data_IF_011194192127
#
_entry.id   IF_011194192127
#
_cell.length_a   1.000
_cell.length_b   1.000
_cell.length_c   1.000
_cell.angle_alpha   90.00
_cell.angle_beta   90.00
_cell.angle_gamma   90.00
#
_symmetry.space_group_name_H-M   'P 1'
#
loop_
_entity.id
_entity.type
_entity.pdbx_description
1 polymer ?
#
# COMPACT_ATOMS: atom_id res chain seq x y z
N UNK A 1 3.83 -12.69 11.70
CA UNK A 1 2.68 -12.44 10.81
C UNK A 1 2.67 -10.75 11.27
N UNK A 2 1.59 -10.29 11.78
CA UNK A 2 1.11 -9.22 12.20
C UNK A 2 2.86 -8.32 11.66
N UNK A 3 3.38 -8.18 12.79
CA UNK A 3 4.64 -7.41 12.39
C UNK A 3 5.17 -7.52 11.15
N UNK A 4 5.32 -8.46 10.70
CA UNK A 4 6.19 -8.79 9.44
C UNK A 4 4.94 -8.20 8.39
N UNK A 5 4.07 -8.43 8.16
CA UNK A 5 3.27 -7.41 6.68
C UNK A 5 3.19 -6.02 7.56
N UNK A 6 3.23 -5.44 8.47
CA UNK A 6 3.06 -4.15 8.74
C UNK A 6 4.59 -3.79 8.21
N UNK A 7 5.59 -4.09 8.90
CA UNK A 7 6.68 -4.07 8.36
C UNK A 7 7.17 -3.63 6.66
N UNK A 8 6.58 -5.15 5.89
CA UNK A 8 6.55 -5.29 4.58
C UNK A 8 5.55 -4.16 3.87
N UNK A 9 4.64 -3.72 4.59
CA UNK A 9 3.89 -2.67 3.91
C UNK A 9 4.56 -1.13 4.42
N UNK A 10 4.77 -1.16 5.23
CA UNK A 10 5.53 0.48 5.63
C UNK A 10 7.13 0.41 4.46
N UNK A 11 7.44 -0.70 4.23
CA UNK A 11 8.88 -0.69 2.94
C UNK A 11 8.28 -0.48 2.10
N UNK A 12 7.06 -1.17 1.64
CA UNK A 12 6.82 -0.74 0.46
C UNK A 12 6.38 0.81 -0.01
N UNK A 13 5.44 1.16 0.87
CA UNK A 13 5.22 2.59 0.58
C UNK A 13 6.13 3.25 0.40
N UNK A 14 7.37 3.77 1.48
CA UNK A 14 8.84 4.11 1.45
C UNK A 14 8.95 4.43 0.26
N UNK A 15 9.35 2.60 -0.37
CA UNK A 15 9.97 2.56 -1.30
C UNK A 15 9.29 3.50 -2.70
N UNK A 16 7.96 3.41 -2.85
CA UNK A 16 7.34 3.84 -3.20
C UNK A 16 7.25 5.54 -3.56
N UNK A 17 6.94 6.58 -2.19
CA UNK A 17 7.26 7.56 -1.82
C UNK A 17 8.56 8.00 -1.99
N UNK A 18 10.00 7.48 -1.80
CA UNK A 18 11.43 7.45 -2.54
C UNK A 18 11.45 7.84 -4.08
N UNK A 19 10.88 6.38 -4.45
CA UNK A 19 11.06 7.15 -5.77
C UNK A 19 10.25 8.23 -6.43
N UNK A 20 8.79 8.47 -6.06
CA UNK A 20 8.42 9.51 -6.62
C UNK A 20 8.77 10.86 -6.04
N UNK A 21 9.24 11.25 -4.61
CA UNK A 21 10.33 12.80 -5.03
C UNK A 21 11.47 12.60 -5.43
N UNK A 22 12.00 11.51 -5.33
CA UNK A 22 13.22 11.38 -7.13
C UNK A 22 12.80 11.87 -8.55
N UNK A 23 11.60 11.26 -9.06
CA UNK A 23 11.15 11.41 -10.10
C UNK A 23 10.92 12.96 -10.11
N UNK A 24 10.35 13.37 -9.39
CA UNK A 24 9.56 15.09 -8.74
C UNK A 24 10.52 16.16 -9.00
N UNK A 25 11.80 15.68 -7.96
CA UNK A 25 13.05 16.63 -8.22
C UNK A 25 13.79 16.23 -9.21
N UNK A 26 13.81 15.47 -10.60
CA UNK A 26 14.88 15.56 -11.62
C UNK A 26 13.89 16.21 -12.28
N UNK A 27 12.43 15.85 -12.08
CA UNK A 27 11.41 17.54 -13.55
C UNK A 27 11.60 18.43 -13.07
N UNK A 28 12.04 18.84 -11.40
CA UNK A 28 12.06 20.36 -11.39
C UNK A 28 13.73 21.15 -11.33
N UNK A 29 14.71 20.20 -11.99
CA UNK A 29 16.16 20.34 -12.23
C UNK A 29 16.44 20.29 -13.54
N UNK A 30 15.50 19.72 -14.35
CA UNK A 30 15.14 19.68 -15.95
C UNK A 30 16.03 17.97 -16.16
N UNK A 31 16.62 17.80 -15.64
CA UNK A 31 17.00 15.97 -15.68
C UNK A 31 16.25 15.58 -16.16
N UNK A 32 15.67 15.21 -17.41
CA UNK A 32 14.72 14.31 -17.75
C UNK A 32 15.52 13.94 -19.77
N UNK A 33 16.45 13.67 -19.64
CA UNK A 33 16.93 12.82 -21.10
C UNK A 33 15.97 11.30 -21.20
N UNK A 34 16.41 11.23 -22.14
CA UNK A 34 15.94 9.95 -22.57
C UNK A 34 16.52 9.01 -21.92
N UNK A 35 17.84 8.65 -21.53
CA UNK A 35 18.10 7.83 -21.22
C UNK A 35 17.83 7.53 -19.28
N UNK A 36 17.68 9.49 -18.56
CA UNK A 36 17.49 8.90 -17.50
C UNK A 36 16.02 8.41 -17.13
N UNK A 37 15.10 8.72 -18.14
CA UNK A 37 13.93 8.44 -18.56
C UNK A 37 14.05 7.02 -18.56
N UNK A 38 14.23 6.23 -19.54
CA UNK A 38 14.30 4.61 -19.66
C UNK A 38 15.03 4.47 -18.74
N UNK A 39 16.00 4.63 -17.59
CA UNK A 39 15.92 4.05 -16.11
C UNK A 39 14.89 4.33 -15.28
N UNK A 40 14.38 5.73 -15.23
CA UNK A 40 13.07 5.37 -14.43
C UNK A 40 12.03 4.35 -14.79
N UNK A 41 11.91 3.44 -16.01
CA UNK A 41 11.19 2.84 -16.29
C UNK A 41 11.60 1.54 -15.70
N UNK A 42 12.83 1.32 -15.88
CA UNK A 42 13.21 0.34 -15.00
C UNK A 42 13.13 0.12 -13.79
N UNK A 43 13.74 1.02 -12.88
CA UNK A 43 13.20 1.29 -11.88
C UNK A 43 11.63 0.97 -11.60
N UNK A 44 10.54 1.41 -11.97
CA UNK A 44 9.53 1.51 -11.68
C UNK A 44 8.81 0.05 -12.01
N UNK A 45 9.50 -0.46 -13.09
CA UNK A 45 9.25 -2.15 -13.20
C UNK A 45 9.83 -2.66 -12.32
N UNK A 46 10.76 -2.51 -11.43
CA UNK A 46 11.62 -3.10 -10.51
C UNK A 46 10.51 -3.01 -9.43
N UNK A 47 9.73 -1.87 -9.03
CA UNK A 47 9.21 -1.48 -7.71
C UNK A 47 7.67 -2.42 -7.57
N UNK A 48 7.18 -2.36 -8.99
CA UNK A 48 5.85 -3.00 -9.28
C UNK A 48 6.11 -4.28 -8.89
N UNK A 49 7.21 -5.14 -9.40
CA UNK A 49 7.74 -6.67 -9.16
C UNK A 49 7.98 -6.65 -7.95
N UNK A 50 8.57 -6.03 -6.89
CA UNK A 50 8.53 -6.17 -5.82
C UNK A 50 7.32 -6.18 -5.10
N UNK A 51 6.59 -4.62 -5.00
CA UNK A 51 5.21 -5.17 -4.80
C UNK A 51 4.04 -6.59 -4.71
N UNK A 52 4.57 -6.75 -6.26
CA UNK A 52 3.24 -8.13 -6.74
C UNK A 52 4.66 -9.14 -5.88
N UNK A 53 5.67 -9.24 -5.90
CA UNK A 53 6.33 -10.28 -4.47
C UNK A 53 5.85 -10.58 -3.31
N UNK A 54 5.80 -9.31 -2.65
CA UNK A 54 5.44 -8.93 -1.89
C UNK A 54 4.14 -9.33 -1.26
N UNK A 55 3.16 -8.89 -1.80
CA UNK A 55 1.49 -9.08 -2.04
C UNK A 55 1.71 -10.90 -2.11
N UNK A 56 2.13 -11.26 -2.73
CA UNK A 56 2.09 -12.77 -3.07
C UNK A 56 2.53 -13.90 -1.87
N UNK A 57 3.71 -13.26 -1.14
CA UNK A 57 4.29 -14.01 -0.53
C UNK A 57 3.87 -13.67 1.15
N UNK A 58 2.87 -12.68 1.26
CA UNK A 58 2.21 -12.78 2.64
C UNK A 58 0.74 -12.37 2.19
N UNK A 59 0.00 -12.62 1.01
CA UNK A 59 -1.11 -12.81 1.32
C UNK A 59 -1.71 -13.98 2.40
N UNK A 60 -1.03 -15.31 2.56
CA UNK A 60 -1.61 -15.87 3.33
C UNK A 60 -1.46 -15.78 4.74
N UNK A 61 -0.58 -14.96 4.55
CA UNK A 61 0.07 -14.38 6.57
C UNK A 61 -1.20 -13.58 6.79
N UNK A 62 -1.85 -12.67 5.82
CA UNK A 62 -2.29 -11.38 5.88
C UNK A 62 -4.41 -12.24 5.79
N UNK A 63 -4.63 -13.14 5.08
CA UNK A 63 -5.61 -13.55 5.21
C UNK A 63 -6.06 -14.41 6.70
N UNK A 64 -4.82 -15.09 6.77
CA UNK A 64 -4.85 -15.54 8.13
C UNK A 64 -5.04 -14.74 9.78
N UNK A 65 -4.60 -13.56 9.41
CA UNK A 65 -5.03 -12.04 10.19
C UNK A 65 -6.46 -11.55 10.10
N UNK A 66 -6.63 -11.55 9.66
CA UNK A 66 -8.24 -11.29 9.16
C UNK A 66 -9.26 -12.07 9.73
N UNK A 67 -9.11 -13.36 9.26
CA UNK A 67 -9.67 -14.66 9.49
C UNK A 67 -9.51 -14.62 11.15
N UNK A 68 -8.56 -14.39 11.97
CA UNK A 68 -8.38 -14.84 13.22
C UNK A 68 -9.28 -13.15 13.78
N UNK A 69 -9.25 -12.20 13.20
CA UNK A 69 -9.65 -10.43 13.36
C UNK A 69 -11.40 -10.90 13.77
N UNK A 70 -11.71 -11.85 12.66
CA UNK A 70 -13.31 -11.63 12.73
C UNK A 70 -13.33 -12.88 13.55
N UNK A 71 -12.52 -14.39 14.12
CA UNK A 71 -13.05 -14.94 15.04
C UNK A 71 -13.56 -14.28 16.48
N UNK A 72 -12.10 -13.53 16.35
CA UNK A 72 -12.32 -12.90 17.65
C UNK A 72 -13.71 -11.28 17.77
N UNK A 73 -13.46 -11.08 16.62
CA UNK A 73 -15.45 -10.15 16.68
C UNK A 73 -16.51 -11.07 16.94
N UNK A 74 -16.44 -12.46 16.35
CA UNK A 74 -17.50 -13.17 16.29
C UNK A 74 -17.76 -14.02 18.24
N UNK A 75 -16.75 -14.32 18.87
CA UNK A 75 -16.53 -14.55 19.63
C UNK A 75 -17.05 -13.29 20.40
N UNK A 76 -16.35 -12.20 20.25
CA UNK A 76 -17.23 -11.08 21.34
C UNK A 76 -18.19 -10.53 21.55
N UNK A 77 -19.13 -10.81 20.14
CA UNK A 77 -20.21 -10.58 19.88
C UNK A 77 -21.08 -11.80 20.52
N UNK A 78 -20.93 -13.11 20.18
CA UNK A 78 -22.07 -14.09 20.67
C UNK A 78 -21.70 -14.25 22.05
N UNK A 79 -20.76 -13.77 22.76
CA UNK A 79 -20.84 -13.43 24.57
C UNK A 79 -21.68 -13.11 25.03
N UNK A 80 -21.53 -11.42 24.16
CA UNK A 80 -22.16 -10.14 24.19
C UNK A 80 -23.54 -10.16 24.31
N UNK A 81 -23.94 -11.13 23.11
CA UNK A 81 -25.86 -11.36 22.97
C UNK A 81 -26.21 -12.34 24.06
N UNK A 82 -25.25 -13.74 24.22
CA UNK A 82 -25.45 -14.34 25.14
C UNK A 82 -26.28 -14.25 26.31
N UNK A 83 -27.26 -14.88 26.40
CA UNK A 83 -28.30 -15.33 28.02
C UNK A 83 -27.67 -16.08 29.20
N UNK A 84 -26.84 -17.04 28.75
CA UNK A 84 -26.14 -17.37 29.70
C UNK A 84 -25.95 -16.66 30.47
N UNK A 85 -25.88 -17.03 32.19
CA UNK A 85 -25.30 -16.27 33.33
C UNK A 85 -23.46 -16.20 33.40
N UNK A 86 -23.28 -17.75 32.98
CA UNK A 86 -21.94 -18.01 32.69
C UNK A 86 -20.81 -17.10 31.99
N UNK A 87 -21.93 -16.54 30.90
CA UNK A 87 -20.99 -15.13 30.15
C UNK A 87 -21.40 -13.84 30.67
N UNK A 88 -22.33 -13.35 31.97
CA UNK A 88 -22.32 -12.00 32.45
C UNK A 88 -21.29 -11.80 33.34
N UNK A 89 -20.81 -12.57 33.53
CA UNK A 89 -19.72 -12.33 35.05
C UNK A 89 -18.57 -11.52 34.58
N UNK A 90 -18.41 -10.62 35.75
CA UNK A 90 -17.24 -9.30 34.97
C UNK A 90 -16.18 -10.12 34.89
N UNK A 91 -15.09 -10.75 35.26
CA UNK A 91 -14.20 -11.29 34.14
C UNK A 91 -14.56 -11.51 32.70
N UNK A 92 -15.70 -12.16 32.47
CA UNK A 92 -15.90 -12.62 30.80
C UNK A 92 -16.32 -11.10 30.30
N UNK A 93 -16.80 -10.41 30.89
CA UNK A 93 -16.85 -8.87 30.47
C UNK A 93 -16.01 -8.10 30.46
N UNK A 94 -14.81 -8.29 31.40
CA UNK A 94 -13.21 -7.81 31.07
C UNK A 94 -12.56 -8.42 30.01
N UNK A 95 -12.63 -9.91 30.10
CA UNK A 95 -12.19 -10.18 28.66
C UNK A 95 -12.67 -9.81 27.49
N UNK A 96 -14.25 -9.67 27.21
CA UNK A 96 -15.02 -9.22 25.61
C UNK A 96 -14.15 -8.29 25.43
N UNK A 97 -14.48 -6.72 26.64
CA UNK A 97 -13.69 -5.79 25.88
C UNK A 97 -12.31 -5.74 25.79
N UNK A 98 -11.71 -6.43 26.37
CA UNK A 98 -10.25 -6.36 26.17
C UNK A 98 -9.72 -6.85 24.82
N UNK A 99 -10.75 -8.41 24.20
CA UNK A 99 -10.65 -8.76 23.08
C UNK A 99 -11.26 -8.25 21.73
N UNK A 100 -12.13 -7.60 22.30
CA UNK A 100 -12.34 -6.23 21.01
C UNK A 100 -12.26 -5.14 20.51
N UNK A 101 -10.81 -4.28 21.90
CA UNK A 101 -10.02 -3.15 21.60
C UNK A 101 -8.52 -3.82 20.95
N UNK A 102 -8.22 -5.04 21.39
CA UNK A 102 -6.93 -5.70 20.35
C UNK A 102 -7.45 -6.05 19.17
N UNK A 103 -8.71 -6.49 18.95
CA UNK A 103 -9.02 -6.48 17.48
C UNK A 103 -9.11 -5.57 16.52
N UNK A 104 -9.69 -4.37 17.36
CA UNK A 104 -9.68 -3.63 16.66
C UNK A 104 -8.35 -2.76 16.09
N UNK A 105 -7.50 -3.07 17.20
CA UNK A 105 -6.05 -2.24 17.06
C UNK A 105 -5.25 -2.64 15.85
N UNK A 106 -5.80 -4.01 15.90
CA UNK A 106 -4.76 -4.94 15.26
C UNK A 106 -4.93 -4.73 13.84
N UNK A 107 -6.55 -4.96 13.75
CA UNK A 107 -7.45 -4.99 12.47
C UNK A 107 -7.23 -3.26 11.76
N UNK A 108 -6.79 -2.30 12.61
CA UNK A 108 -6.59 -1.00 12.26
C UNK A 108 -4.98 -0.46 11.82
N UNK A 109 -4.67 -1.69 12.49
CA UNK A 109 -2.62 -1.17 12.46
C UNK A 109 -2.73 -1.94 10.96
N UNK A 110 -3.00 -3.17 10.74
CA UNK A 110 -2.75 -3.72 9.93
C UNK A 110 -3.47 -3.31 7.95
N UNK A 111 -4.53 -3.06 8.21
CA UNK A 111 -5.96 -2.22 6.93
C UNK A 111 -4.71 -0.72 6.81
N UNK A 112 -4.74 0.58 7.82
CA UNK A 112 -3.89 1.81 7.33
C UNK A 112 -2.52 1.10 6.82
N UNK A 113 -1.72 0.76 7.14
CA UNK A 113 -0.68 0.19 6.84
C UNK A 113 -0.64 -0.33 5.42
N UNK A 114 -1.19 -1.34 5.19
CA UNK A 114 -1.72 -1.52 3.75
C UNK A 114 -2.37 -0.34 2.73
N UNK A 115 -3.38 0.34 3.12
CA UNK A 115 -3.78 1.45 2.50
C UNK A 115 -2.64 2.81 2.39
N UNK A 116 -1.73 2.40 3.41
CA UNK A 116 -0.83 3.38 3.03
C UNK A 116 0.16 3.04 1.60
N UNK A 117 0.20 1.91 1.20
CA UNK A 117 0.76 1.53 0.46
C UNK A 117 -0.03 2.17 -1.51
N UNK A 118 -1.19 1.86 -1.52
CA UNK A 118 -2.50 2.39 -2.29
C UNK A 118 -2.21 3.83 -2.34
N UNK A 119 -1.99 4.93 -1.56
CA UNK A 119 -2.26 6.36 -0.72
C UNK A 119 -0.56 7.04 -1.53
N UNK A 120 0.23 6.13 -1.50
CA UNK A 120 1.38 6.42 -2.30
C UNK A 120 1.66 6.53 -3.79
N UNK A 121 0.80 4.93 -3.98
CA UNK A 121 0.40 5.27 -5.77
C UNK A 121 -0.49 6.47 -6.05
N UNK A 122 -1.30 6.17 -5.20
CA UNK A 122 -2.11 7.83 -5.84
C UNK A 122 -1.37 9.22 -5.88
N UNK A 123 -0.67 8.99 -5.09
CA UNK A 123 0.56 10.05 -5.05
C UNK A 123 1.65 10.56 -6.20
N UNK A 124 1.65 8.95 -6.46
CA UNK A 124 3.31 8.93 -7.69
C UNK A 124 2.10 9.44 -8.44
N UNK A 125 0.85 8.79 -8.79
CA UNK A 125 0.34 9.10 -10.41
C UNK A 125 0.14 11.00 -10.13
N UNK A 126 0.19 11.35 -8.94
CA UNK A 126 -0.20 12.82 -9.27
C UNK A 126 1.15 13.37 -9.80
N UNK A 127 2.07 13.06 -9.29
CA UNK A 127 3.56 13.51 -9.50
C UNK A 127 3.40 13.00 -10.93
N UNK A 128 3.19 12.29 -11.70
CA UNK A 128 3.11 11.89 -12.91
C UNK A 128 2.63 12.92 -13.72
N UNK A 129 1.43 13.44 -13.35
CA UNK A 129 0.57 14.62 -14.13
C UNK A 129 1.47 15.76 -13.61
N UNK A 130 2.10 16.17 -12.66
CA UNK A 130 2.79 17.23 -12.45
C UNK A 130 4.18 17.69 -13.49
N UNK A 131 4.69 16.03 -13.83
CA UNK A 131 6.03 16.04 -14.55
C UNK A 131 5.22 16.01 -16.41
N UNK A 132 3.80 15.56 -16.26
CA UNK A 132 3.85 15.63 -17.89
C UNK A 132 3.63 17.07 -18.10
N UNK A 133 3.05 17.96 -17.16
CA UNK A 133 2.88 19.63 -17.26
C UNK A 133 4.29 20.13 -18.13
N UNK A 134 5.09 19.76 -16.53
CA UNK A 134 6.52 20.43 -16.77
C UNK A 134 7.00 20.04 -18.18
N UNK A 135 7.63 18.85 -18.87
CA UNK A 135 7.42 18.46 -20.03
C UNK A 135 6.95 18.90 -21.28
N UNK A 136 5.32 18.92 -21.22
CA UNK A 136 4.55 19.52 -22.33
C UNK A 136 5.33 21.11 -22.25
N UNK A 137 5.55 21.99 -21.32
CA UNK A 137 6.19 23.00 -21.56
C UNK A 137 8.14 23.18 -21.89
N UNK A 138 8.37 21.78 -21.17
CA UNK A 138 9.89 22.06 -22.06
C UNK A 138 10.21 21.49 -23.42
N UNK A 139 11.05 22.39 -23.82
CA UNK A 139 11.64 22.23 -25.32
C UNK A 139 12.39 20.46 -25.74
N UNK A 140 11.41 19.97 -25.19
CA UNK A 140 12.18 18.38 -25.28
C UNK A 140 11.99 17.45 -26.06
N UNK A 141 13.04 16.97 -27.03
CA UNK A 141 12.92 16.18 -28.35
C UNK A 141 11.84 15.23 -28.19
N UNK A 142 11.24 14.81 -29.66
CA UNK A 142 10.32 13.96 -30.20
C UNK A 142 10.34 12.56 -28.83
N UNK A 143 11.98 11.92 -29.34
CA UNK A 143 12.56 10.66 -28.45
C UNK A 143 12.06 10.98 -27.38
N UNK A 144 12.36 11.97 -26.01
CA UNK A 144 12.26 12.02 -24.72
C UNK A 144 10.71 12.00 -24.36
N UNK A 145 10.35 13.04 -25.25
CA UNK A 145 8.50 12.91 -24.94
C UNK A 145 8.01 11.52 -25.49
N UNK A 146 8.43 10.81 -26.51
CA UNK A 146 7.62 9.47 -26.32
C UNK A 146 7.88 8.21 -25.07
N UNK A 147 9.29 8.72 -24.25
CA UNK A 147 10.02 8.06 -23.33
C UNK A 147 9.22 8.41 -22.17
N UNK A 148 9.15 9.98 -22.53
CA UNK A 148 7.93 10.52 -21.18
C UNK A 148 6.69 9.59 -21.04
N UNK A 149 6.28 9.34 -22.23
CA UNK A 149 4.69 9.04 -22.56
C UNK A 149 4.59 7.31 -22.11
N UNK A 150 5.42 6.51 -22.30
CA UNK A 150 5.61 5.43 -22.19
C UNK A 150 6.16 5.18 -20.62
N UNK A 151 6.67 6.25 -20.04
CA UNK A 151 6.82 5.79 -18.67
C UNK A 151 5.57 6.43 -17.96
N UNK A 152 4.66 8.06 -18.07
CA UNK A 152 3.40 8.24 -17.85
C UNK A 152 2.16 7.34 -17.81
N UNK A 153 2.24 6.69 -19.06
CA UNK A 153 1.39 5.50 -19.27
C UNK A 153 2.03 4.26 -18.06
N UNK A 154 3.03 3.84 -17.61
CA UNK A 154 3.13 2.77 -16.82
C UNK A 154 3.22 3.45 -15.61
N UNK A 155 3.36 4.35 -15.39
CA UNK A 155 2.70 5.15 -13.54
C UNK A 155 1.76 5.09 -13.26
N UNK A 156 0.42 5.03 -14.56
CA UNK A 156 -0.70 5.18 -14.39
C UNK A 156 -1.55 3.81 -14.12
N UNK A 157 -0.76 2.69 -15.27
CA UNK A 157 -0.87 1.38 -15.21
C UNK A 157 -0.71 0.54 -13.96
N UNK A 158 0.12 0.96 -13.47
CA UNK A 158 0.97 0.75 -12.11
C UNK A 158 0.37 0.11 -11.41
N UNK A 159 -0.04 -1.42 -10.83
CA UNK A 159 -1.14 -1.70 -9.94
C UNK A 159 -0.19 -1.78 -8.40
N UNK A 160 0.24 -0.85 -7.99
CA UNK A 160 0.94 -0.76 -6.93
C UNK A 160 -0.25 -0.66 -5.21
N UNK A 161 -0.70 -1.66 -5.36
CA UNK A 161 -1.68 -1.74 -4.59
C UNK A 161 -1.73 -3.24 -3.79
N UNK A 162 -1.48 -3.31 -2.38
CA UNK A 162 -1.84 -4.84 -1.99
C UNK A 162 -3.13 -5.11 -1.66
N UNK A 163 -3.77 -6.14 -2.23
CA UNK A 163 -5.18 -6.76 -2.45
C UNK A 163 -5.16 -7.65 -1.38
N UNK A 164 -4.56 -8.34 -0.23
CA UNK A 164 -4.51 -9.14 0.80
C UNK A 164 -4.68 -10.73 -0.44
N UNK A 165 -4.59 -10.79 -1.89
CA UNK A 165 -4.77 -11.85 -2.63
C UNK A 165 -5.53 -11.59 -3.42
N UNK A 166 -6.49 -10.26 -3.49
CA UNK A 166 -7.42 -9.98 -4.45
C UNK A 166 -9.06 -9.82 -3.51
N UNK A 167 -8.82 -9.28 -2.25
CA UNK A 167 -9.63 -8.89 -1.51
C UNK A 167 -9.62 -7.67 -1.32
#
# INVERSE_FOLDING_TARGET
MLILCESIYVTLGNIIEAYGKRLQNKFRFGHYTRESLANEIEVLSSIVKQVELADNAICLCTMLLYGMFLVMFYITISMGISKEESFKTNLVTWFMVWNFIRAIYLFSRLTLNGCRVQKESKKLRNIGMECSRRIAISRADGPTLMTFSLLFANIKDANLAVTVGGM
#
